data_IF_687977305826
#
_entry.id   IF_687977305826
#
_cell.length_a   1.000
_cell.length_b   1.000
_cell.length_c   1.000
_cell.angle_alpha   90.00
_cell.angle_beta   90.00
_cell.angle_gamma   90.00
#
_symmetry.space_group_name_H-M   'P 1'
#
loop_
_entity.id
_entity.type
_entity.pdbx_description
1 polymer ?
#
# COMPACT_ATOMS: atom_id res chain seq x y z
N UNK A 1 34.08 27.29 -31.82
CA UNK A 1 34.79 27.10 -30.49
C UNK A 1 33.86 27.18 -29.42
N UNK A 2 32.65 27.81 -29.33
CA UNK A 2 31.98 27.37 -28.58
C UNK A 2 31.01 25.98 -28.51
N UNK A 3 30.50 25.83 -30.17
CA UNK A 3 29.52 24.62 -30.35
C UNK A 3 30.47 23.07 -29.72
N UNK A 4 32.11 23.34 -30.09
CA UNK A 4 32.67 22.18 -29.34
C UNK A 4 32.15 21.75 -28.01
N UNK A 5 32.63 22.67 -27.17
CA UNK A 5 32.72 22.59 -25.68
C UNK A 5 30.99 22.00 -25.28
N UNK A 6 30.22 22.48 -26.17
CA UNK A 6 28.76 21.89 -26.08
C UNK A 6 28.18 20.59 -26.12
N UNK A 7 29.42 20.31 -27.19
CA UNK A 7 29.13 18.74 -27.92
C UNK A 7 29.78 17.67 -26.90
N UNK A 8 30.85 18.34 -26.22
CA UNK A 8 31.65 17.28 -26.04
C UNK A 8 30.92 17.44 -24.17
N UNK A 9 30.32 18.46 -24.32
CA UNK A 9 29.67 17.80 -22.54
C UNK A 9 28.36 17.35 -22.76
N UNK A 10 27.49 16.99 -24.10
CA UNK A 10 27.22 16.43 -24.15
C UNK A 10 26.83 14.81 -24.50
N UNK A 11 28.12 14.68 -24.77
CA UNK A 11 28.94 13.63 -24.86
C UNK A 11 29.32 12.80 -23.61
N UNK A 12 29.78 13.91 -22.85
CA UNK A 12 30.21 12.95 -21.52
C UNK A 12 29.05 13.00 -20.23
N UNK A 13 27.84 13.44 -20.78
CA UNK A 13 26.69 12.95 -19.80
C UNK A 13 26.12 11.93 -20.85
N UNK A 14 26.04 11.56 -22.12
CA UNK A 14 25.55 10.11 -22.61
C UNK A 14 26.29 8.91 -21.99
N UNK A 15 27.77 9.55 -22.03
CA UNK A 15 28.76 8.14 -21.02
C UNK A 15 28.55 7.58 -20.07
N UNK A 16 27.97 9.10 -18.82
CA UNK A 16 28.11 8.84 -17.93
C UNK A 16 26.69 8.62 -16.87
N UNK A 17 25.68 8.45 -18.32
CA UNK A 17 24.17 7.90 -18.18
C UNK A 17 24.02 6.52 -18.64
N UNK A 18 25.43 6.02 -19.01
CA UNK A 18 25.97 4.11 -19.73
C UNK A 18 26.21 3.57 -17.90
N UNK A 19 25.97 4.48 -16.90
CA UNK A 19 26.95 3.29 -15.55
C UNK A 19 25.66 4.17 -14.39
N UNK A 20 24.89 2.81 -14.17
CA UNK A 20 24.06 2.47 -13.51
C UNK A 20 23.31 3.25 -12.27
N UNK A 21 22.80 4.60 -13.05
CA UNK A 21 22.57 5.96 -12.84
C UNK A 21 21.37 5.38 -12.00
N UNK A 22 21.21 5.40 -10.61
CA UNK A 22 20.41 5.53 -9.46
C UNK A 22 19.17 5.99 -10.17
N UNK A 23 17.85 5.72 -10.53
CA UNK A 23 16.84 6.51 -11.12
C UNK A 23 16.30 7.35 -10.40
N UNK A 24 16.90 7.63 -9.36
CA UNK A 24 16.01 8.53 -8.11
C UNK A 24 17.35 9.32 -8.33
N UNK A 25 18.11 9.38 -8.89
CA UNK A 25 19.15 10.56 -9.02
C UNK A 25 18.93 11.53 -10.07
N UNK A 26 18.81 10.71 -11.34
CA UNK A 26 18.08 11.31 -12.78
C UNK A 26 16.47 12.31 -12.71
N UNK A 27 15.53 11.45 -11.54
CA UNK A 27 14.32 12.25 -11.60
C UNK A 27 14.34 13.30 -10.49
N UNK A 28 15.70 13.26 -10.07
CA UNK A 28 15.73 14.76 -8.80
C UNK A 28 16.55 15.59 -9.56
N UNK A 29 17.89 15.33 -10.27
CA UNK A 29 18.39 16.45 -11.08
C UNK A 29 17.12 16.81 -12.29
N UNK A 30 15.69 16.13 -12.87
CA UNK A 30 15.50 16.09 -13.75
C UNK A 30 14.06 17.15 -13.43
N UNK A 31 13.57 17.04 -11.63
CA UNK A 31 12.63 18.00 -11.11
C UNK A 31 13.57 19.07 -10.62
N UNK A 32 14.53 19.22 -10.14
CA UNK A 32 15.61 20.74 -10.05
C UNK A 32 15.77 21.75 -11.61
N UNK A 33 15.54 21.03 -12.49
CA UNK A 33 16.23 21.24 -13.76
C UNK A 33 14.48 22.43 -14.67
N UNK A 34 13.71 21.51 -14.04
CA UNK A 34 11.87 22.40 -14.46
C UNK A 34 11.63 23.68 -13.69
N UNK A 35 11.94 24.12 -12.62
CA UNK A 35 11.54 24.78 -12.08
C UNK A 35 11.97 26.31 -12.62
N UNK A 36 11.40 27.28 -12.50
CA UNK A 36 11.66 28.96 -13.15
C UNK A 36 11.80 29.43 -11.48
N UNK A 37 13.07 29.92 -11.44
CA UNK A 37 13.60 30.03 -10.15
C UNK A 37 12.85 31.36 -9.39
N UNK A 38 12.50 30.43 -8.32
CA UNK A 38 12.94 31.07 -7.07
C UNK A 38 12.32 30.10 -5.63
N UNK A 39 13.23 30.23 -4.59
CA UNK A 39 13.09 29.05 -3.64
C UNK A 39 12.58 27.72 -3.43
N UNK A 40 14.40 27.01 -3.47
CA UNK A 40 14.35 26.16 -2.63
C UNK A 40 14.32 25.54 -1.51
N UNK A 41 13.15 25.20 -1.38
CA UNK A 41 12.58 25.37 -0.26
C UNK A 41 12.97 23.80 0.56
N UNK A 42 13.59 23.67 1.93
CA UNK A 42 14.11 22.24 2.49
C UNK A 42 12.92 21.65 2.70
N UNK A 43 11.75 21.80 2.36
CA UNK A 43 10.68 21.31 2.62
C UNK A 43 10.54 19.91 0.79
N UNK A 44 11.02 20.93 0.14
CA UNK A 44 10.49 20.15 -1.41
C UNK A 44 11.62 19.13 -1.50
N UNK A 45 12.99 19.14 -0.98
CA UNK A 45 14.30 18.23 -0.36
C UNK A 45 13.54 17.25 0.25
N UNK A 46 13.15 17.93 1.44
CA UNK A 46 12.64 16.44 2.34
C UNK A 46 11.85 15.60 1.27
N UNK A 47 10.76 15.96 0.76
CA UNK A 47 9.65 15.21 0.18
C UNK A 47 9.97 14.52 -1.06
N UNK A 48 11.29 14.46 -1.56
CA UNK A 48 11.75 14.27 -2.33
C UNK A 48 12.72 13.03 -2.15
N UNK A 49 13.55 13.35 -0.86
CA UNK A 49 14.27 11.86 0.08
C UNK A 49 13.02 10.99 0.38
N UNK A 50 12.64 11.52 1.04
CA UNK A 50 11.26 11.02 1.59
C UNK A 50 10.65 9.54 0.75
N UNK A 51 10.34 9.54 -0.42
CA UNK A 51 9.64 9.18 -1.73
C UNK A 51 10.89 8.14 -2.23
N UNK A 52 11.21 6.89 -1.61
CA UNK A 52 11.36 5.92 -2.25
C UNK A 52 10.55 4.81 -3.00
N UNK A 53 10.93 5.21 -4.61
CA UNK A 53 9.82 4.53 -5.14
C UNK A 53 10.08 2.86 -5.07
N UNK A 54 11.00 2.27 -4.54
CA UNK A 54 11.36 1.09 -4.07
C UNK A 54 10.08 0.32 -3.17
N UNK A 55 10.00 1.14 -2.02
CA UNK A 55 8.79 0.31 -1.00
C UNK A 55 7.13 0.21 -1.70
N UNK A 56 6.82 1.39 -2.35
CA UNK A 56 5.69 0.82 -2.91
C UNK A 56 5.73 -0.65 -3.91
N UNK A 57 6.96 -1.14 -4.24
CA UNK A 57 7.15 -2.20 -4.82
C UNK A 57 6.89 -3.36 -3.74
N UNK A 58 7.99 -3.32 -2.23
CA UNK A 58 7.97 -4.14 -1.86
C UNK A 58 6.40 -4.23 -1.31
N UNK A 59 5.87 -3.22 -1.09
CA UNK A 59 4.30 -3.51 -0.40
C UNK A 59 3.52 -4.29 -1.07
N UNK A 60 3.58 -4.10 -2.23
CA UNK A 60 2.91 -4.68 -3.87
C UNK A 60 3.14 -6.32 -3.77
N UNK A 61 4.65 -6.44 -3.54
CA UNK A 61 4.82 -7.72 -4.02
C UNK A 61 4.10 -8.90 -2.56
N UNK A 62 4.03 -8.04 -1.24
CA UNK A 62 3.88 -8.55 0.57
C UNK A 62 2.24 -8.89 -0.23
N UNK A 63 1.87 -7.93 -0.72
CA UNK A 63 0.01 -8.39 -0.60
C UNK A 63 -0.07 -9.57 -1.65
N UNK A 64 0.46 -9.10 -2.88
CA UNK A 64 0.50 -10.42 -3.83
C UNK A 64 0.86 -11.82 -3.45
N UNK A 65 1.96 -11.81 -2.29
CA UNK A 65 2.22 -13.21 -1.63
C UNK A 65 1.31 -13.32 -1.18
N UNK A 66 0.77 -12.50 -0.23
CA UNK A 66 -0.40 -13.23 0.72
C UNK A 66 -1.85 -13.16 0.26
N UNK A 67 -1.73 -12.87 -0.72
CA UNK A 67 -3.08 -12.98 -1.41
C UNK A 67 -3.04 -14.44 -2.95
N UNK A 68 -1.52 -14.98 -2.74
CA UNK A 68 -1.60 -15.51 -3.91
C UNK A 68 -2.89 -16.94 -3.77
N UNK A 69 -3.53 -16.66 -4.93
CA UNK A 69 -3.85 -18.57 -4.83
C UNK A 69 -5.62 -18.14 -3.83
N UNK A 70 -5.59 -17.16 -3.54
CA UNK A 70 -6.94 -16.16 -2.21
C UNK A 70 -7.87 -16.15 -3.08
N UNK A 71 -9.27 -16.71 -3.33
CA UNK A 71 -10.24 -16.26 -3.97
C UNK A 71 -11.00 -16.29 -2.89
N UNK A 72 -12.03 -14.79 -2.54
CA UNK A 72 -12.49 -14.55 -1.40
C UNK A 72 -13.83 -15.48 -1.79
N UNK A 73 -14.50 -15.44 -2.87
CA UNK A 73 -15.83 -16.22 -3.53
C UNK A 73 -15.71 -17.68 -2.63
N UNK A 74 -14.85 -18.45 -2.73
CA UNK A 74 -14.70 -19.94 -2.54
C UNK A 74 -14.47 -19.97 -1.00
N UNK A 75 -14.21 -18.59 0.09
CA UNK A 75 -13.68 -18.94 1.17
C UNK A 75 -14.97 -19.51 2.01
N UNK A 76 -15.12 -20.01 2.57
CA UNK A 76 -16.08 -20.45 4.12
C UNK A 76 -16.02 -19.68 4.93
N UNK A 77 -14.96 -18.42 5.59
CA UNK A 77 -14.89 -17.72 6.40
C UNK A 77 -15.66 -16.97 5.72
N UNK A 78 -15.22 -15.92 4.73
CA UNK A 78 -16.21 -15.09 3.92
C UNK A 78 -17.79 -15.07 3.78
N UNK A 79 -18.18 -16.44 3.25
CA UNK A 79 -19.71 -17.06 3.13
C UNK A 79 -20.24 -16.75 4.47
N UNK A 80 -19.75 -16.88 5.46
CA UNK A 80 -20.36 -17.16 6.79
C UNK A 80 -20.12 -15.55 7.18
N UNK A 81 -19.20 -14.35 7.38
CA UNK A 81 -19.62 -13.31 7.46
C UNK A 81 -20.51 -12.97 6.58
N UNK A 82 -20.85 -13.03 5.19
CA UNK A 82 -21.68 -12.11 4.16
C UNK A 82 -23.39 -13.04 4.55
N UNK A 83 -23.35 -14.00 4.97
CA UNK A 83 -24.73 -14.60 5.57
C UNK A 83 -25.13 -13.48 7.05
N UNK A 84 -24.29 -13.48 7.63
CA UNK A 84 -24.32 -13.31 9.34
C UNK A 84 -25.11 -11.45 9.12
N UNK A 85 -23.59 -10.57 8.27
CA UNK A 85 -23.86 -9.28 8.23
C UNK A 85 -24.61 -8.30 7.15
N UNK A 86 -24.70 -9.65 6.04
CA UNK A 86 -25.43 -9.38 4.93
C UNK A 86 -23.94 -9.50 3.30
N UNK A 87 -24.49 -9.47 2.40
CA UNK A 87 -23.55 -9.45 1.05
C UNK A 87 -22.58 -7.93 0.73
N UNK A 88 -23.11 -7.59 1.18
CA UNK A 88 -22.96 -6.08 0.77
C UNK A 88 -21.90 -5.02 1.41
N UNK A 89 -21.72 -6.00 3.23
CA UNK A 89 -20.92 -5.35 3.97
C UNK A 89 -19.21 -4.59 3.28
N UNK A 90 -19.60 -3.30 3.48
CA UNK A 90 -18.10 -2.20 3.58
C UNK A 90 -17.36 -2.15 4.17
N UNK A 91 -15.83 -1.71 3.30
CA UNK A 91 -14.75 -1.83 4.35
C UNK A 91 -14.64 -1.57 5.39
N UNK A 92 -15.34 -0.19 6.01
CA UNK A 92 -15.06 -0.14 7.28
C UNK A 92 -15.76 -0.91 7.89
N UNK A 93 -17.06 -1.00 7.69
CA UNK A 93 -18.17 -2.39 8.81
C UNK A 93 -16.87 -3.90 8.73
N UNK A 94 -16.77 -4.21 8.21
CA UNK A 94 -15.87 -5.34 8.00
C UNK A 94 -14.44 -5.10 8.99
N UNK A 95 -13.70 -4.32 8.69
CA UNK A 95 -12.53 -3.41 10.00
C UNK A 95 -13.04 -3.32 11.44
N UNK A 96 -14.82 -2.20 11.48
CA UNK A 96 -14.50 -2.69 12.75
C UNK A 96 -15.24 -4.11 13.34
N UNK A 97 -16.32 -4.80 12.51
CA UNK A 97 -15.88 -6.01 13.31
C UNK A 97 -14.62 -6.85 13.34
N UNK A 98 -13.00 -6.76 12.57
CA UNK A 98 -12.13 -7.73 12.38
C UNK A 98 -11.42 -7.27 13.66
N UNK A 99 -11.80 -5.47 13.75
CA UNK A 99 -11.19 -5.41 15.12
C UNK A 99 -11.87 -5.73 16.35
N UNK A 100 -13.11 -5.76 16.77
CA UNK A 100 -13.82 -6.32 17.46
C UNK A 100 -13.07 -7.82 17.85
N UNK A 101 -13.58 -8.56 17.20
CA UNK A 101 -12.75 -9.80 16.95
C UNK A 101 -11.50 -9.95 17.17
N UNK A 102 -10.19 -9.35 16.98
CA UNK A 102 -9.35 -9.02 17.08
C UNK A 102 -9.09 -9.06 18.52
N UNK A 103 -9.20 -8.36 19.05
CA UNK A 103 -9.34 -7.82 20.67
C UNK A 103 -9.81 -8.57 21.09
N UNK A 104 -11.05 -9.21 21.34
CA UNK A 104 -11.33 -10.48 21.82
C UNK A 104 -10.75 -12.02 22.29
N UNK A 105 -10.13 -12.02 20.50
CA UNK A 105 -9.09 -13.28 20.42
C UNK A 105 -7.82 -13.18 20.71
N UNK A 106 -7.67 -12.06 21.22
CA UNK A 106 -6.21 -11.49 21.73
C UNK A 106 -5.26 -11.41 20.28
N UNK A 107 -5.98 -11.30 18.85
CA UNK A 107 -4.86 -11.24 18.01
C UNK A 107 -4.92 -9.66 17.64
N UNK A 108 -3.63 -9.69 16.88
CA UNK A 108 -3.21 -8.27 16.13
C UNK A 108 -3.55 -8.36 14.33
N UNK A 109 -4.03 -7.39 14.43
CA UNK A 109 -4.35 -6.83 13.14
C UNK A 109 -3.43 -6.22 12.48
N UNK A 110 -3.07 -6.54 11.51
CA UNK A 110 -1.81 -6.03 10.16
C UNK A 110 -2.31 -4.91 9.89
N UNK A 111 -1.65 -3.82 9.56
CA UNK A 111 -1.30 -2.51 9.08
C UNK A 111 -2.44 -2.78 7.15
N UNK A 112 -1.69 -3.68 6.87
CA UNK A 112 -2.06 -3.89 5.39
C UNK A 112 -3.69 -4.41 5.36
N UNK A 113 -4.15 -5.98 6.14
CA UNK A 113 -5.36 -6.07 6.49
C UNK A 113 -6.64 -4.37 7.00
N UNK A 114 -6.07 -4.16 7.44
CA UNK A 114 -6.53 -2.71 7.75
C UNK A 114 -6.92 -1.92 6.96
N UNK A 115 -5.86 -1.57 5.96
CA UNK A 115 -5.98 -0.90 4.35
C UNK A 115 -7.03 -1.14 3.39
N UNK A 116 -6.96 -2.69 3.50
CA UNK A 116 -7.29 -3.07 2.04
C UNK A 116 -8.53 -4.54 2.53
N UNK A 117 -9.32 -4.05 1.80
CA UNK A 117 -11.16 -5.50 2.06
C UNK A 117 -10.16 -6.85 1.85
N UNK A 118 -9.58 -7.09 0.37
CA UNK A 118 -8.93 -8.49 0.06
C UNK A 118 -8.19 -8.88 1.79
N UNK A 119 -6.95 -8.02 1.90
CA UNK A 119 -6.48 -8.68 2.68
C UNK A 119 -6.57 -9.07 3.97
N UNK A 120 -7.95 -7.92 4.11
CA UNK A 120 -8.80 -8.29 5.40
C UNK A 120 -9.40 -9.34 5.68
N UNK A 121 -10.37 -10.29 4.42
CA UNK A 121 -10.92 -11.44 4.35
C UNK A 121 -9.63 -12.26 4.81
N UNK A 122 -8.72 -12.10 3.48
CA UNK A 122 -7.74 -13.33 3.77
C UNK A 122 -7.28 -13.51 5.94
N UNK A 123 -6.86 -12.31 6.05
CA UNK A 123 -6.83 -12.76 7.73
C UNK A 123 -8.33 -13.21 8.42
N UNK A 124 -9.55 -12.55 8.07
CA UNK A 124 -10.33 -13.69 8.46
C UNK A 124 -10.66 -15.15 8.48
N UNK A 125 -9.91 -15.54 7.17
CA UNK A 125 -9.76 -17.32 6.76
C UNK A 125 -8.43 -17.66 7.67
N UNK A 126 -7.54 -16.71 8.14
CA UNK A 126 -6.35 -17.72 8.51
C UNK A 126 -6.53 -17.43 10.03
N UNK A 127 -7.40 -16.79 10.83
CA UNK A 127 -7.48 -17.21 11.92
C UNK A 127 -9.15 -16.89 12.56
N UNK A 128 -9.83 -17.92 11.42
CA UNK A 128 -11.46 -18.19 11.40
C UNK A 128 -10.84 -19.40 12.68
N UNK A 129 -10.74 -20.32 13.07
CA UNK A 129 -11.04 -21.16 14.31
C UNK A 129 -10.63 -20.27 15.33
N UNK A 130 -10.15 -19.14 15.85
CA UNK A 130 -10.10 -18.38 16.88
C UNK A 130 -10.76 -17.46 16.66
N UNK A 131 -11.70 -17.14 15.60
CA UNK A 131 -12.87 -15.80 15.82
C UNK A 131 -14.11 -15.87 15.75
N UNK A 132 -14.53 -17.30 14.77
CA UNK A 132 -15.49 -17.72 14.77
C UNK A 132 -16.38 -18.49 15.99
N UNK A 133 -16.07 -18.24 17.05
CA UNK A 133 -16.67 -18.47 18.47
C UNK A 133 -17.18 -16.83 19.35
N UNK A 134 -16.35 -16.05 18.93
CA UNK A 134 -17.19 -14.60 19.00
C UNK A 134 -17.78 -14.03 18.39
N UNK A 135 -18.05 -14.11 17.01
CA UNK A 135 -18.47 -13.73 15.80
C UNK A 135 -20.42 -13.62 16.25
N UNK A 136 -20.66 -14.55 17.05
CA UNK A 136 -22.28 -14.41 17.61
C UNK A 136 -22.43 -13.45 18.20
N UNK A 137 -21.08 -12.79 18.94
CA UNK A 137 -21.36 -12.10 20.06
C UNK A 137 -21.61 -10.29 19.40
N UNK A 138 -21.39 -10.57 18.02
CA UNK A 138 -21.18 -8.54 17.00
C UNK A 138 -22.46 -8.74 16.47
N UNK A 139 -22.56 -7.95 16.89
CA UNK A 139 -23.91 -6.87 16.09
C UNK A 139 -23.23 -5.40 15.57
N UNK A 140 -23.85 -5.38 14.65
CA UNK A 140 -23.57 -4.63 13.25
C UNK A 140 -25.04 -3.34 13.60
N UNK A 141 -25.02 -2.42 14.13
CA UNK A 141 -25.85 -1.25 14.34
C UNK A 141 -25.44 0.10 12.90
N UNK A 142 -26.33 0.08 12.20
CA UNK A 142 -26.76 1.32 11.20
C UNK A 142 -26.81 2.59 12.36
N UNK A 143 -25.47 3.07 11.67
CA UNK A 143 -25.52 4.70 12.48
C UNK A 143 -26.78 5.46 11.82
N UNK A 144 -27.86 5.59 12.46
CA UNK A 144 -29.08 6.30 11.99
C UNK A 144 -28.54 7.48 11.51
N UNK A 145 -28.23 8.44 10.62
CA UNK A 145 -27.93 9.77 10.17
C UNK A 145 -29.10 9.97 9.23
#
# INVERSE_FOLDING_TARGET
MEEEKSQQNLDAMNTLAKEDTDPNLATMLMTLYNQPNESLTIQNFISAINSNPNEGNKEKERINSRLNGFNPKDNPAWREITQRFGNNIKQPELLSIATVLANNASLKLDRDAKRRKSVLIKWFEENWSAIQPFLDYVVLEDAQH
#
